data_IF_187249016219
#
_entry.id   IF_187249016219
#
_cell.length_a   1.000
_cell.length_b   1.000
_cell.length_c   1.000
_cell.angle_alpha   90.00
_cell.angle_beta   90.00
_cell.angle_gamma   90.00
#
_symmetry.space_group_name_H-M   'P 1'
#
loop_
_entity.id
_entity.type
_entity.pdbx_description
1 polymer ?
#
# COMPACT_ATOMS: atom_id res chain seq x y z
N UNK A 1 -42.94 21.09 2.65
CA UNK A 1 -42.49 19.69 2.51
C UNK A 1 -42.22 18.96 1.65
N UNK A 2 -41.99 19.76 0.73
CA UNK A 2 -40.89 19.36 -0.94
C UNK A 2 -39.40 19.01 -0.70
N UNK A 3 -38.48 19.67 0.80
CA UNK A 3 -37.29 19.67 1.12
C UNK A 3 -36.83 18.67 1.68
N UNK A 4 -38.29 17.90 2.39
CA UNK A 4 -37.95 16.82 3.20
C UNK A 4 -38.02 15.30 2.43
N UNK A 5 -38.55 15.38 1.19
CA UNK A 5 -38.70 14.39 0.01
C UNK A 5 -37.71 14.39 -0.40
N UNK A 6 -36.90 15.75 -1.31
CA UNK A 6 -35.58 15.39 -1.25
C UNK A 6 -34.45 14.89 -0.94
N UNK A 7 -34.33 15.62 0.07
CA UNK A 7 -33.78 14.87 1.20
C UNK A 7 -33.40 13.20 1.60
N UNK A 8 -35.02 12.48 1.45
CA UNK A 8 -34.91 11.60 1.52
C UNK A 8 -34.84 10.83 -0.08
N UNK A 9 -34.71 11.22 -0.69
CA UNK A 9 -34.43 10.42 -2.14
C UNK A 9 -32.79 10.13 -2.23
N UNK A 10 -32.02 11.55 -1.79
CA UNK A 10 -30.59 11.28 -1.68
C UNK A 10 -29.92 10.31 -0.54
N UNK A 11 -30.88 9.86 0.78
CA UNK A 11 -30.43 8.93 1.34
C UNK A 11 -30.94 7.69 1.30
N UNK A 12 -31.55 7.49 0.23
CA UNK A 12 -32.00 6.30 -0.41
C UNK A 12 -31.29 4.82 -1.14
N UNK A 13 -29.87 5.98 -1.74
CA UNK A 13 -29.25 5.10 -3.11
C UNK A 13 -27.88 4.38 -2.63
N UNK A 14 -27.38 4.64 -1.32
CA UNK A 14 -26.27 4.13 -0.98
C UNK A 14 -26.07 3.33 0.64
N UNK A 15 -26.87 2.25 0.21
CA UNK A 15 -26.79 1.21 1.19
C UNK A 15 -25.91 0.16 0.60
N UNK A 16 -24.81 0.64 0.57
CA UNK A 16 -23.82 -0.39 0.39
C UNK A 16 -23.46 -1.30 1.56
N UNK A 17 -24.25 -2.35 0.08
CA UNK A 17 -23.94 -3.39 0.82
C UNK A 17 -22.70 -3.97 1.38
N UNK A 18 -22.65 -3.82 3.11
CA UNK A 18 -21.03 -3.84 3.24
C UNK A 18 -20.76 -5.26 2.92
N UNK A 19 -20.15 -5.41 2.62
CA UNK A 19 -20.02 -6.47 1.61
C UNK A 19 -18.74 -7.55 2.57
N UNK A 20 -19.04 -7.55 3.48
CA UNK A 20 -18.96 -8.76 4.88
C UNK A 20 -18.38 -9.93 5.07
N UNK A 21 -18.17 -10.61 3.55
CA UNK A 21 -17.42 -11.54 2.84
C UNK A 21 -15.91 -11.16 2.58
N UNK A 22 -15.87 -9.70 2.09
CA UNK A 22 -15.02 -9.14 1.54
C UNK A 22 -14.23 -8.59 2.59
N UNK A 23 -14.59 -7.99 3.78
CA UNK A 23 -14.18 -7.61 4.88
C UNK A 23 -13.38 -8.79 5.79
N UNK A 24 -14.34 -9.58 6.29
CA UNK A 24 -13.69 -10.83 6.51
C UNK A 24 -11.98 -11.31 5.81
N UNK A 25 -12.27 -11.59 4.36
CA UNK A 25 -11.14 -12.15 3.18
C UNK A 25 -10.15 -11.39 3.51
N UNK A 26 -10.25 -9.51 4.06
CA UNK A 26 -9.26 -8.94 3.33
C UNK A 26 -8.50 -8.79 4.82
N UNK A 27 -9.22 -9.17 6.08
CA UNK A 27 -9.01 -9.57 7.56
C UNK A 27 -8.10 -10.55 7.62
N UNK A 28 -8.60 -11.71 6.99
CA UNK A 28 -7.61 -12.91 6.94
C UNK A 28 -6.53 -13.19 6.47
N UNK A 29 -6.89 -12.39 5.08
CA UNK A 29 -5.03 -12.06 4.53
C UNK A 29 -4.61 -11.17 4.71
N UNK A 30 -4.95 -9.99 5.42
CA UNK A 30 -3.97 -8.93 6.46
C UNK A 30 -3.67 -9.83 7.45
N UNK A 31 -4.13 -10.79 8.51
CA UNK A 31 -3.51 -11.64 8.99
C UNK A 31 -2.46 -12.80 8.47
N UNK A 32 -2.61 -13.91 7.86
CA UNK A 32 -1.75 -13.75 7.11
C UNK A 32 -0.33 -13.72 6.50
N UNK A 33 -0.46 -12.14 5.94
CA UNK A 33 0.51 -11.29 4.90
C UNK A 33 1.32 -11.35 6.32
N UNK A 34 0.52 -10.72 7.57
CA UNK A 34 1.16 -9.87 8.82
C UNK A 34 2.18 -10.82 9.35
N UNK A 35 1.48 -11.85 9.27
CA UNK A 35 2.70 -13.08 10.46
C UNK A 35 3.45 -13.94 9.42
N UNK A 36 3.41 -14.15 8.23
CA UNK A 36 4.65 -14.20 7.15
C UNK A 36 5.89 -13.04 7.69
N UNK A 37 5.24 -11.88 6.79
CA UNK A 37 5.87 -10.38 6.63
C UNK A 37 6.98 -10.42 8.35
N UNK A 38 6.25 -10.33 9.41
CA UNK A 38 6.49 -10.74 10.88
C UNK A 38 7.67 -11.64 11.03
N UNK A 39 6.94 -12.56 10.89
CA UNK A 39 7.70 -13.88 10.90
C UNK A 39 9.13 -13.91 9.95
N UNK A 40 9.29 -13.27 9.01
CA UNK A 40 10.54 -13.27 7.94
C UNK A 40 11.52 -12.16 8.68
N UNK A 41 10.63 -10.75 8.87
CA UNK A 41 11.53 -9.96 9.63
C UNK A 41 12.33 -10.14 10.85
N UNK A 42 11.62 -11.39 11.73
CA UNK A 42 11.97 -11.54 13.21
C UNK A 42 13.37 -12.60 12.96
N UNK A 43 12.89 -13.24 11.80
CA UNK A 43 14.63 -14.09 11.44
C UNK A 43 15.58 -12.97 10.80
N UNK A 44 15.29 -12.19 10.36
CA UNK A 44 16.20 -11.43 9.52
C UNK A 44 17.45 -10.57 10.57
N UNK A 45 16.03 -9.64 11.45
CA UNK A 45 16.37 -8.52 11.70
C UNK A 45 17.73 -9.34 13.40
N UNK A 46 17.66 -10.16 13.85
CA UNK A 46 18.41 -10.54 14.92
C UNK A 46 19.91 -10.97 14.81
N UNK A 47 19.85 -11.15 13.68
CA UNK A 47 21.06 -12.19 13.05
C UNK A 47 21.51 -10.62 12.30
N UNK A 48 21.55 -9.62 12.18
CA UNK A 48 21.88 -8.76 11.39
C UNK A 48 22.86 -7.19 12.03
N UNK A 49 23.66 -7.16 11.58
CA UNK A 49 24.63 -5.74 11.97
C UNK A 49 23.27 -4.70 12.01
N UNK A 50 23.81 -3.60 12.89
CA UNK A 50 22.66 -2.40 13.14
C UNK A 50 22.14 -1.63 11.89
N UNK A 51 23.66 -1.67 10.75
CA UNK A 51 23.73 -0.84 9.32
C UNK A 51 22.22 -1.59 8.37
N UNK A 52 21.83 -3.10 8.78
CA UNK A 52 21.22 -3.59 7.76
C UNK A 52 19.78 -3.53 8.48
N UNK A 53 19.61 -3.21 10.06
CA UNK A 53 18.71 -3.10 10.37
C UNK A 53 17.84 -1.72 9.95
N UNK A 54 18.72 -0.51 9.97
CA UNK A 54 18.13 0.70 9.05
C UNK A 54 17.93 0.34 7.41
N UNK A 55 19.00 -0.81 6.96
CA UNK A 55 18.90 -0.61 5.48
C UNK A 55 17.16 -1.16 5.00
N UNK A 56 17.04 -2.27 6.25
CA UNK A 56 15.51 -3.15 5.92
C UNK A 56 14.38 -2.36 6.66
N UNK A 57 14.67 -1.32 7.82
CA UNK A 57 13.47 -0.44 7.59
C UNK A 57 13.33 0.34 6.38
N UNK A 58 14.38 0.97 5.99
CA UNK A 58 14.59 1.88 4.33
C UNK A 58 13.53 1.60 3.97
N UNK A 59 14.05 0.21 3.63
CA UNK A 59 13.05 -0.87 2.59
C UNK A 59 12.03 -0.76 2.67
N UNK A 60 11.28 -1.26 4.32
CA UNK A 60 9.88 -1.36 4.20
C UNK A 60 9.27 -0.02 4.25
N UNK A 61 9.50 1.22 4.58
CA UNK A 61 8.73 2.19 4.33
C UNK A 61 8.95 2.36 2.71
N UNK A 62 9.62 2.51 1.50
CA UNK A 62 10.00 2.73 0.45
C UNK A 62 8.60 1.59 -0.20
N UNK A 63 8.65 0.93 0.25
CA UNK A 63 7.54 -0.53 0.07
C UNK A 63 6.50 -0.15 0.34
N UNK A 64 5.68 0.54 1.88
CA UNK A 64 5.00 1.34 2.13
C UNK A 64 4.20 2.19 1.12
N UNK A 65 5.15 3.55 1.15
CA UNK A 65 4.76 4.41 0.34
C UNK A 65 4.75 4.00 -1.40
N UNK A 66 5.33 3.01 -1.80
CA UNK A 66 5.31 2.34 -3.30
C UNK A 66 3.74 1.54 -3.57
N UNK A 67 3.47 1.45 -2.50
CA UNK A 67 2.19 0.25 -2.56
C UNK A 67 0.68 1.26 -2.28
N UNK A 68 0.97 2.27 -1.45
CA UNK A 68 0.02 3.47 -1.35
C UNK A 68 -0.46 4.23 -2.86
N UNK A 69 1.52 4.74 -3.35
CA UNK A 69 1.06 5.39 -4.59
C UNK A 69 -0.21 4.41 -5.43
N UNK A 70 0.36 3.08 -5.66
CA UNK A 70 0.19 2.03 -6.78
C UNK A 70 -1.68 2.26 -6.16
N UNK A 71 -1.95 2.47 -4.87
CA UNK A 71 -3.62 1.84 -4.51
C UNK A 71 -4.43 3.09 -5.22
N UNK A 72 -3.47 4.36 -4.91
CA UNK A 72 -4.10 6.00 -5.20
C UNK A 72 -3.86 5.83 -7.10
N UNK A 73 -2.98 5.68 -7.44
CA UNK A 73 -2.92 5.66 -8.72
C UNK A 73 -4.29 4.66 -9.59
N UNK A 74 -4.66 3.42 -9.10
CA UNK A 74 -5.07 2.81 -9.64
C UNK A 74 -6.89 3.18 -9.28
N UNK A 75 -7.26 3.50 -8.51
CA UNK A 75 -8.36 4.70 -7.99
C UNK A 75 -8.69 5.71 -9.09
N UNK A 76 -7.22 6.44 -9.01
CA UNK A 76 -7.32 8.04 -9.71
C UNK A 76 -7.33 7.59 -11.48
N UNK A 77 -7.08 6.49 -11.78
CA UNK A 77 -7.05 6.16 -13.37
C UNK A 77 -8.48 6.03 -14.15
N UNK A 78 -8.25 7.27 -15.35
CA UNK A 78 -9.42 6.73 -16.18
C UNK A 78 -9.24 5.16 -16.60
N UNK A 79 -10.29 4.51 -17.26
CA UNK A 79 -10.63 3.17 -18.27
C UNK A 79 -10.71 3.48 -19.45
N UNK A 80 -10.89 4.74 -19.73
CA UNK A 80 -11.15 5.06 -21.18
C UNK A 80 -9.61 5.00 -22.07
N UNK A 81 -8.53 5.22 -21.54
CA UNK A 81 -7.75 5.09 -21.99
C UNK A 81 -7.02 3.91 -22.34
N UNK A 82 -7.54 2.89 -21.24
CA UNK A 82 -6.84 1.93 -21.29
C UNK A 82 -7.89 0.55 -21.87
N UNK A 83 -8.96 0.82 -21.93
CA UNK A 83 -9.83 0.16 -22.92
C UNK A 83 -9.61 0.27 -24.08
N UNK A 84 -9.10 1.57 -24.88
CA UNK A 84 -8.00 1.63 -25.85
C UNK A 84 -7.13 1.07 -26.01
N UNK A 85 -6.36 0.56 -25.12
CA UNK A 85 -4.85 0.25 -25.35
C UNK A 85 -5.17 -1.24 -25.72
N UNK A 86 -6.29 -1.79 -24.44
CA UNK A 86 -6.77 -3.01 -24.53
C UNK A 86 -7.20 -3.71 -26.21
N UNK A 87 -7.82 -2.66 -26.87
CA UNK A 87 -8.21 -3.29 -27.72
C UNK A 87 -7.65 -3.30 -29.30
N UNK A 88 -6.38 -2.40 -28.84
CA UNK A 88 -5.09 -2.32 -30.01
C UNK A 88 -3.46 -3.40 -29.49
N UNK A 89 -4.64 -3.97 -28.56
CA UNK A 89 -3.41 -5.35 -27.73
C UNK A 89 -1.91 -5.33 -27.28
N UNK A 90 -2.10 -3.76 -26.45
CA UNK A 90 -0.69 -3.40 -26.60
C UNK A 90 -0.71 -4.06 -24.87
N UNK A 91 1.05 -4.71 -24.73
CA UNK A 91 1.05 -5.61 -24.10
C UNK A 91 0.77 -5.10 -22.35
N UNK A 92 0.12 -5.40 -21.24
CA UNK A 92 -0.02 -5.25 -20.24
C UNK A 92 -1.55 -4.88 -20.25
N UNK A 93 -2.12 -3.86 -21.41
CA UNK A 93 -3.21 -3.75 -21.10
C UNK A 93 -4.61 -4.15 -20.41
N UNK A 94 -4.68 -5.42 -20.57
CA UNK A 94 -5.72 -6.00 -20.15
C UNK A 94 -5.61 -6.24 -18.80
N UNK A 95 -4.26 -6.50 -17.80
CA UNK A 95 -4.24 -6.24 -16.60
C UNK A 95 -4.60 -5.10 -16.25
N UNK A 96 -4.28 -4.17 -16.64
CA UNK A 96 -4.67 -2.39 -16.04
C UNK A 96 -6.34 -2.67 -16.06
N UNK A 97 -6.97 -3.40 -17.17
CA UNK A 97 -8.42 -2.52 -17.48
C UNK A 97 -9.12 -3.76 -16.09
N UNK A 98 -8.29 -4.92 -15.47
CA UNK A 98 -9.04 -5.86 -14.33
C UNK A 98 -8.84 -5.33 -12.95
N UNK A 99 -7.41 -4.18 -13.16
CA UNK A 99 -7.25 -3.58 -12.05
C UNK A 99 -7.79 -2.64 -11.60
N UNK A 100 -8.28 -1.42 -12.57
CA UNK A 100 -9.11 -0.28 -12.57
C UNK A 100 -10.38 -0.77 -12.56
N UNK A 101 -10.85 -2.02 -13.11
CA UNK A 101 -12.51 -2.48 -12.63
C UNK A 101 -12.67 -3.02 -11.47
N UNK A 102 -11.59 -3.18 -10.49
CA UNK A 102 -11.41 -3.49 -9.33
C UNK A 102 -10.82 -2.43 -8.02
N UNK A 103 -10.76 -1.47 -8.79
CA UNK A 103 -10.20 -0.43 -7.61
C UNK A 103 -10.39 -0.09 -6.31
N UNK A 104 -11.36 -0.21 -5.80
CA UNK A 104 -11.55 0.16 -4.62
C UNK A 104 -10.99 -1.04 -3.76
N UNK A 105 -11.23 -2.72 -4.32
CA UNK A 105 -10.72 -3.74 -3.65
C UNK A 105 -9.20 -3.35 -3.89
N UNK A 106 -8.70 -3.51 -4.75
CA UNK A 106 -7.14 -3.08 -5.26
C UNK A 106 -6.62 -2.23 -4.09
N UNK A 107 -6.71 -0.91 -3.98
CA UNK A 107 -6.74 -0.20 -3.33
C UNK A 107 -6.71 -0.05 -2.05
N UNK A 108 -7.69 -0.69 -1.26
CA UNK A 108 -7.69 -1.07 0.17
C UNK A 108 -6.35 -1.74 0.64
N UNK A 109 -6.48 -2.98 -0.30
CA UNK A 109 -5.52 -4.29 -0.39
C UNK A 109 -4.02 -3.27 -0.10
N UNK A 110 -3.89 -2.74 -1.26
CA UNK A 110 -2.06 -1.99 -1.18
C UNK A 110 -2.20 -0.56 -0.27
N UNK A 111 -3.08 -0.06 0.16
CA UNK A 111 -3.06 0.88 0.92
C UNK A 111 -3.32 0.32 2.42
N UNK A 112 -4.58 0.01 2.51
CA UNK A 112 -5.04 -0.59 4.15
C UNK A 112 -3.92 -1.89 4.60
N UNK A 113 -4.18 -2.86 3.67
CA UNK A 113 -3.21 -4.24 3.99
C UNK A 113 -2.10 -3.89 4.19
N UNK A 114 -1.37 -3.48 2.97
CA UNK A 114 0.12 -3.36 2.48
C UNK A 114 0.51 -2.61 3.33
N UNK A 115 0.21 -1.41 3.26
CA UNK A 115 0.53 -0.34 4.18
C UNK A 115 0.90 -0.12 5.83
N UNK A 116 -0.51 -0.58 6.22
CA UNK A 116 -0.67 -0.47 7.36
C UNK A 116 0.61 -1.90 7.63
N UNK A 117 0.58 -3.08 7.55
CA UNK A 117 1.63 -3.94 7.42
C UNK A 117 3.03 -3.47 7.41
N UNK A 118 3.41 -2.46 6.61
CA UNK A 118 4.68 -2.08 6.27
C UNK A 118 5.18 -0.85 7.24
N UNK A 119 4.11 -0.32 7.61
CA UNK A 119 3.99 0.67 8.68
C UNK A 119 4.29 0.22 10.33
N UNK A 120 3.46 -0.69 10.41
CA UNK A 120 3.71 -1.71 11.88
C UNK A 120 5.27 -2.53 12.27
N UNK A 121 5.58 -2.81 10.83
CA UNK A 121 6.92 -3.52 10.77
C UNK A 121 7.92 -2.40 11.15
N UNK A 122 8.04 -1.57 10.25
CA UNK A 122 8.77 -0.06 10.10
C UNK A 122 9.24 -0.13 11.16
N UNK A 123 8.03 0.50 12.41
CA UNK A 123 7.90 0.72 13.59
C UNK A 123 8.54 -0.04 14.54
N UNK A 124 8.31 -1.39 14.75
CA UNK A 124 8.58 -2.34 15.60
C UNK A 124 10.49 -2.12 14.93
N UNK A 125 10.72 -2.54 13.97
CA UNK A 125 12.58 -2.82 13.71
C UNK A 125 12.86 -1.37 13.84
N UNK A 126 12.30 0.20 13.64
CA UNK A 126 12.57 1.49 14.26
C UNK A 126 12.91 1.43 16.11
N UNK A 127 11.92 0.91 16.50
CA UNK A 127 12.18 0.70 18.22
C UNK A 127 12.97 -0.33 18.16
N UNK A 128 13.41 -1.38 17.91
CA UNK A 128 14.77 -2.19 18.22
C UNK A 128 16.06 -1.13 17.98
N UNK A 129 16.08 -0.95 17.09
CA UNK A 129 16.79 0.03 16.29
C UNK A 129 17.36 1.23 17.32
N UNK A 130 16.17 1.56 17.81
CA UNK A 130 16.56 2.99 18.59
C UNK A 130 16.65 2.57 19.76
N UNK A 131 16.96 1.07 20.78
CA UNK A 131 17.41 0.58 21.68
C UNK A 131 18.52 0.27 21.41
N UNK A 132 19.10 -0.26 20.16
CA UNK A 132 20.35 -0.60 19.98
C UNK A 132 21.08 0.47 20.10
N UNK A 133 20.80 1.90 18.90
CA UNK A 133 21.32 2.73 19.26
C UNK A 133 21.36 3.66 20.32
N UNK A 134 20.68 3.53 21.44
CA UNK A 134 21.15 4.36 22.55
C UNK A 134 21.94 3.44 23.39
N UNK A 135 21.87 2.42 23.43
CA UNK A 135 22.90 1.38 24.31
C UNK A 135 24.18 1.69 23.37
N UNK A 136 24.68 1.61 22.48
CA UNK A 136 25.61 2.04 21.66
C UNK A 136 26.42 3.65 21.88
N UNK A 137 25.67 4.41 22.09
CA UNK A 137 26.10 5.62 22.43
C UNK A 137 25.58 6.21 23.71
N UNK A 138 25.48 5.23 24.82
CA UNK A 138 25.35 6.03 25.77
C UNK A 138 24.08 6.92 26.13
N UNK A 139 23.08 6.93 24.84
CA UNK A 139 22.13 7.78 25.32
C UNK A 139 21.28 7.69 26.47
N UNK A 140 19.83 8.29 26.68
CA UNK A 140 18.96 8.05 27.33
C UNK A 140 17.71 7.72 26.41
N UNK A 141 17.36 6.49 26.02
CA UNK A 141 16.90 4.95 25.72
C UNK A 141 15.53 6.38 25.50
N UNK A 142 14.49 6.89 26.19
CA UNK A 142 13.34 7.29 25.64
C UNK A 142 13.60 8.27 25.23
N UNK A 143 14.82 8.61 24.96
CA UNK A 143 14.83 10.44 23.91
C UNK A 143 15.23 10.00 22.74
N UNK A 144 16.04 8.59 22.92
CA UNK A 144 16.62 8.45 21.46
C UNK A 144 15.25 7.86 20.87
N UNK A 145 14.72 6.52 21.44
CA UNK A 145 12.82 6.25 20.66
C UNK A 145 12.00 6.83 20.36
N UNK A 146 11.92 8.31 21.13
CA UNK A 146 11.10 9.10 20.53
C UNK A 146 11.60 9.85 19.22
N UNK A 147 12.75 10.40 19.38
CA UNK A 147 13.31 10.95 17.98
C UNK A 147 13.14 10.09 16.97
N UNK A 148 13.58 8.77 17.13
CA UNK A 148 14.09 7.58 16.20
C UNK A 148 12.29 7.75 15.28
N UNK A 149 11.66 7.16 16.57
CA UNK A 149 10.19 7.00 16.07
C UNK A 149 9.48 8.25 15.45
N UNK A 150 9.71 9.35 15.95
CA UNK A 150 9.29 10.36 14.92
C UNK A 150 9.60 10.62 13.58
N UNK A 151 11.02 10.72 13.92
CA UNK A 151 11.66 10.26 12.04
C UNK A 151 11.00 9.53 11.60
N UNK A 152 10.58 8.34 12.22
CA UNK A 152 10.19 7.15 10.86
C UNK A 152 8.79 7.71 10.90
N UNK A 153 7.83 8.16 11.60
CA UNK A 153 6.59 8.86 11.32
C UNK A 153 6.68 9.85 10.37
N UNK A 154 7.70 10.80 10.17
CA UNK A 154 7.41 12.29 9.82
C UNK A 154 7.86 11.29 8.34
N UNK A 155 8.77 10.94 8.22
CA UNK A 155 9.06 9.87 6.62
C UNK A 155 7.87 9.45 6.18
N UNK A 156 7.37 8.58 6.90
CA UNK A 156 6.47 7.47 6.35
C UNK A 156 5.39 8.65 5.62
N UNK A 157 4.88 9.51 6.82
CA UNK A 157 3.18 10.28 6.51
C UNK A 157 4.12 11.44 5.21
N UNK A 158 5.01 12.08 5.54
CA UNK A 158 5.52 12.77 4.31
C UNK A 158 5.99 11.75 2.97
N UNK A 159 6.77 11.29 3.01
CA UNK A 159 6.36 10.31 1.64
C UNK A 159 5.41 10.01 1.05
N UNK A 160 4.29 9.18 1.89
CA UNK A 160 2.76 8.95 1.34
C UNK A 160 2.37 10.26 0.34
N UNK A 161 2.34 11.39 1.51
CA UNK A 161 1.75 12.46 0.97
C UNK A 161 2.38 13.22 -0.35
N UNK A 162 3.55 13.15 -0.61
CA UNK A 162 4.45 14.00 -1.48
C UNK A 162 4.17 12.30 -2.87
N UNK A 163 4.03 11.32 -2.03
CA UNK A 163 3.21 10.41 -3.20
C UNK A 163 2.19 9.87 -4.12
N UNK A 164 1.12 10.72 -2.99
CA UNK A 164 -0.01 10.76 -3.57
C UNK A 164 -0.27 11.84 -4.64
N UNK A 165 0.35 13.12 -4.90
CA UNK A 165 0.35 13.95 -6.00
C UNK A 165 0.82 13.33 -6.86
N UNK A 166 2.16 12.84 -6.99
CA UNK A 166 2.67 11.84 -8.19
C UNK A 166 1.31 11.09 -8.38
N UNK A 167 1.20 10.30 -8.05
CA UNK A 167 0.04 9.02 -7.99
C UNK A 167 -1.22 9.87 -8.79
N UNK A 168 -1.75 10.93 -8.52
CA UNK A 168 -3.20 11.64 -9.31
C UNK A 168 -2.47 12.08 -10.87
N UNK A 169 -1.13 12.41 -10.64
CA UNK A 169 -0.91 13.28 -11.80
C UNK A 169 -0.17 12.12 -13.02
N UNK A 170 0.59 11.35 -12.74
CA UNK A 170 0.74 9.84 -13.26
C UNK A 170 -0.13 8.75 -12.64
N UNK A 171 -1.32 8.56 -12.76
CA UNK A 171 -2.00 7.36 -12.27
C UNK A 171 -1.71 6.78 -13.74
N UNK A 172 -2.16 7.18 -14.92
CA UNK A 172 -2.53 6.32 -15.96
C UNK A 172 -0.86 5.51 -16.17
N UNK A 173 0.31 6.07 -15.95
CA UNK A 173 1.75 5.76 -16.65
C UNK A 173 1.89 4.72 -15.24
N UNK A 174 1.56 5.16 -13.92
CA UNK A 174 2.24 3.91 -13.17
C UNK A 174 1.12 2.62 -13.53
N UNK A 175 0.44 2.90 -13.51
CA UNK A 175 -0.86 1.73 -13.47
C UNK A 175 -0.56 0.87 -14.63
N UNK A 176 -0.08 1.65 -15.53
CA UNK A 176 0.40 0.80 -16.94
C UNK A 176 1.88 0.21 -16.66
N UNK A 177 2.77 1.21 -15.68
CA UNK A 177 4.15 0.34 -16.23
C UNK A 177 4.07 -0.64 -14.69
N UNK A 178 3.15 -1.26 -13.80
CA UNK A 178 2.94 -2.24 -12.89
C UNK A 178 2.13 -2.97 -13.69
N UNK A 179 1.11 -2.85 -14.35
CA UNK A 179 0.50 -4.02 -15.04
C UNK A 179 1.51 -4.51 -16.05
N UNK A 180 2.39 -3.87 -16.51
CA UNK A 180 3.70 -4.01 -17.97
C UNK A 180 4.16 -5.01 -16.62
N UNK A 181 5.18 -4.57 -15.87
CA UNK A 181 5.81 -5.53 -14.81
C UNK A 181 4.76 -6.54 -14.27
N UNK A 182 3.89 -7.05 -13.88
CA UNK A 182 2.87 -8.14 -13.84
C UNK A 182 2.99 -8.65 -14.70
N UNK A 183 2.31 -8.07 -16.00
CA UNK A 183 2.25 -9.37 -17.62
C UNK A 183 3.94 -9.38 -17.86
N UNK A 184 5.37 -9.41 -17.55
CA UNK A 184 6.27 -10.19 -17.52
C UNK A 184 6.38 -11.17 -16.83
N UNK A 185 5.75 -11.33 -15.83
CA UNK A 185 5.85 -12.55 -14.31
C UNK A 185 4.80 -13.28 -14.97
N UNK A 186 3.11 -12.68 -15.18
CA UNK A 186 2.07 -13.57 -15.58
C UNK A 186 2.12 -13.34 -17.27
N UNK A 187 2.71 -14.44 -17.92
CA UNK A 187 2.94 -14.67 -19.06
C UNK A 187 1.09 -15.83 -19.07
N UNK A 188 0.09 -14.25 -19.22
CA UNK A 188 -0.87 -15.17 -19.53
C UNK A 188 -1.45 -15.93 -20.53
N UNK A 189 -1.57 -17.34 -20.50
CA UNK A 189 -2.16 -18.21 -21.29
C UNK A 189 -2.85 -17.39 -22.51
N UNK A 190 -3.23 -17.24 -23.60
CA UNK A 190 -3.50 -16.86 -24.47
C UNK A 190 -5.15 -17.62 -24.60
N UNK A 191 -5.84 -17.59 -24.10
CA UNK A 191 -7.27 -18.28 -24.78
C UNK A 191 -7.84 -17.57 -26.01
N UNK A 192 -7.48 -18.28 -26.98
CA UNK A 192 -8.38 -18.20 -28.33
C UNK A 192 -9.49 -17.69 -28.06
#
# INVERSE_FOLDING_TARGET
MKHKKELKQLKKEEKSLVDYKWIITVSLMAFFISLFFSFTSELILPNTNFIIGILVLIIFILLGIIFDILGVAVTSSDEKPFHSMSSRRVKGSNISVKLIKNAEKVSSFCNDVIGDICGIVSGSAGAIIAITLSQKFNFNQFTTSLIVTSIIASLTIGGKAIGKSFAIDQSNIIVYKFSKLVSIFYKVKRNK
#
